data_IF_904514060408
#
_entry.id   IF_904514060408
#
_cell.length_a   1.000
_cell.length_b   1.000
_cell.length_c   1.000
_cell.angle_alpha   90.00
_cell.angle_beta   90.00
_cell.angle_gamma   90.00
#
_symmetry.space_group_name_H-M   'P 1'
#
loop_
_entity.id
_entity.type
_entity.pdbx_description
1 polymer ?
#
# COMPACT_ATOMS: atom_id res chain seq x y z
N UNK A 1 16.59 14.78 -7.93
CA UNK A 1 15.74 14.42 -6.60
C UNK A 1 14.60 13.05 -6.43
N UNK A 2 13.99 13.05 -7.05
CA UNK A 2 13.36 11.52 -7.53
C UNK A 2 14.40 10.86 -7.97
N UNK A 3 15.64 10.93 -8.67
CA UNK A 3 16.24 9.82 -9.17
C UNK A 3 17.14 9.07 -8.16
N UNK A 4 17.32 10.26 -7.33
CA UNK A 4 18.24 9.90 -5.73
C UNK A 4 17.71 8.94 -5.06
N UNK A 5 16.34 9.01 -4.50
CA UNK A 5 15.37 8.16 -3.83
C UNK A 5 14.98 6.72 -4.62
N UNK A 6 15.25 7.08 -5.95
CA UNK A 6 14.79 5.51 -6.80
C UNK A 6 16.22 4.89 -6.83
N UNK A 7 17.33 5.06 -7.28
CA UNK A 7 18.70 4.28 -6.77
C UNK A 7 19.72 3.89 -5.75
N UNK A 8 19.19 4.67 -4.65
CA UNK A 8 18.63 4.48 -3.69
C UNK A 8 17.92 3.46 -2.49
N UNK A 9 16.89 3.68 -2.76
CA UNK A 9 16.29 2.08 -2.38
C UNK A 9 16.23 1.25 -2.88
N UNK A 10 16.18 1.12 -4.69
CA UNK A 10 16.40 -0.45 -5.36
C UNK A 10 18.24 -0.86 -5.07
N UNK A 11 18.72 -0.31 -4.81
CA UNK A 11 20.03 -1.19 -4.48
C UNK A 11 20.17 -1.63 -3.10
N UNK A 12 19.16 -0.42 -1.60
CA UNK A 12 18.84 -1.33 -0.54
C UNK A 12 17.99 -2.86 -0.78
N UNK A 13 17.12 -2.80 -1.81
CA UNK A 13 16.23 -3.40 -2.13
C UNK A 13 16.98 -4.54 -2.27
N UNK A 14 17.94 -4.55 -3.48
CA UNK A 14 18.80 -5.88 -4.05
C UNK A 14 19.69 -6.12 -3.30
N UNK A 15 20.40 -5.34 -1.86
CA UNK A 15 20.91 -6.33 -1.28
C UNK A 15 20.28 -7.42 -0.14
N UNK A 16 19.02 -7.60 -0.31
CA UNK A 16 18.46 -8.46 0.74
C UNK A 16 17.76 -9.61 -0.05
N UNK A 17 17.92 -10.66 0.32
CA UNK A 17 17.78 -12.33 0.09
C UNK A 17 16.15 -11.84 -0.03
N UNK A 18 15.59 -12.90 -1.21
CA UNK A 18 14.51 -12.83 -1.74
C UNK A 18 13.18 -13.06 -1.01
N UNK A 19 13.73 -13.88 0.80
CA UNK A 19 12.70 -14.16 1.48
C UNK A 19 12.38 -12.63 2.69
N UNK A 20 13.52 -11.72 2.47
CA UNK A 20 13.70 -10.37 3.34
C UNK A 20 12.77 -9.35 2.30
N UNK A 21 12.31 -9.49 1.01
CA UNK A 21 11.87 -8.30 0.34
C UNK A 21 10.56 -8.37 0.84
N UNK A 22 9.41 -9.47 1.27
CA UNK A 22 8.25 -9.71 1.16
C UNK A 22 8.06 -8.27 3.27
N UNK A 23 9.16 -8.42 3.69
CA UNK A 23 8.93 -8.05 5.13
C UNK A 23 9.21 -6.55 5.12
N UNK A 24 9.93 -5.83 4.04
CA UNK A 24 10.31 -4.47 3.81
C UNK A 24 8.98 -3.78 3.35
N UNK A 25 8.42 -4.43 2.68
CA UNK A 25 6.89 -3.69 2.18
C UNK A 25 6.12 -3.47 3.07
N UNK A 26 6.62 -4.42 4.56
CA UNK A 26 5.52 -4.28 6.17
C UNK A 26 5.95 -3.57 6.76
N UNK A 27 7.49 -3.71 6.77
CA UNK A 27 8.11 -2.35 7.97
C UNK A 27 7.99 -0.73 8.11
N UNK A 28 7.13 -0.48 6.92
CA UNK A 28 6.54 0.75 6.56
C UNK A 28 4.86 0.79 7.80
N UNK A 29 4.94 0.09 7.60
CA UNK A 29 3.29 -0.35 8.58
C UNK A 29 3.39 -0.32 10.45
N UNK A 30 4.40 -0.48 10.47
CA UNK A 30 4.46 -0.32 11.82
C UNK A 30 5.27 0.46 12.80
N UNK A 31 5.45 1.41 12.09
CA UNK A 31 5.96 3.30 12.69
C UNK A 31 4.98 4.09 12.84
N UNK A 32 3.91 3.66 12.70
CA UNK A 32 2.58 4.75 13.00
C UNK A 32 1.89 4.46 14.38
N UNK A 33 2.32 3.47 15.14
CA UNK A 33 2.35 3.79 17.10
C UNK A 33 3.44 4.27 17.40
N UNK A 34 3.85 5.80 16.72
CA UNK A 34 4.63 6.55 17.78
C UNK A 34 3.73 7.75 18.15
N UNK A 35 3.24 7.32 19.46
CA UNK A 35 2.64 8.72 20.36
C UNK A 35 3.48 9.92 19.90
N UNK A 36 3.15 11.03 18.89
CA UNK A 36 3.97 11.69 18.73
C UNK A 36 4.22 12.63 17.59
N UNK A 37 4.06 11.90 16.48
CA UNK A 37 3.56 12.45 15.04
C UNK A 37 2.53 12.72 14.67
N UNK A 38 2.55 14.34 14.51
CA UNK A 38 0.93 14.59 13.79
C UNK A 38 0.58 13.37 13.15
N UNK A 39 -0.70 13.03 12.75
CA UNK A 39 -1.03 12.43 11.48
C UNK A 39 -1.09 14.11 10.76
N UNK A 40 -0.31 13.90 9.90
CA UNK A 40 -0.54 14.85 8.56
C UNK A 40 -1.71 14.17 7.90
N UNK A 41 -2.98 14.36 8.71
CA UNK A 41 -4.21 14.20 7.49
C UNK A 41 -3.92 15.30 6.55
N UNK A 42 -3.76 14.84 5.20
CA UNK A 42 -4.10 16.08 4.38
C UNK A 42 -5.75 16.31 4.88
N UNK A 43 -6.25 17.49 5.20
CA UNK A 43 -7.66 17.67 5.74
C UNK A 43 -8.76 17.63 4.68
N UNK A 44 -8.16 17.39 3.21
CA UNK A 44 -9.25 17.22 2.34
C UNK A 44 -8.93 15.78 1.87
N UNK A 45 -8.65 14.92 2.54
CA UNK A 45 -8.38 13.12 1.53
C UNK A 45 -9.35 12.37 2.83
N UNK A 46 -10.78 12.15 2.47
CA UNK A 46 -11.52 11.09 3.89
C UNK A 46 -10.46 9.60 4.33
N UNK A 47 -9.39 9.95 4.93
CA UNK A 47 -9.07 8.80 5.53
C UNK A 47 -9.25 8.30 6.29
N UNK A 48 -10.56 8.25 7.25
CA UNK A 48 -11.12 7.34 7.98
C UNK A 48 -11.15 6.35 7.81
N UNK A 49 -12.10 5.87 6.03
CA UNK A 49 -12.18 4.77 5.45
C UNK A 49 -11.11 4.05 5.52
N UNK A 50 -9.50 4.55 4.67
CA UNK A 50 -8.59 4.10 4.62
C UNK A 50 -8.05 3.05 6.05
N UNK A 51 -8.05 4.32 7.46
CA UNK A 51 -7.92 3.81 8.47
C UNK A 51 -8.71 2.41 8.84
N UNK A 52 -10.10 2.16 8.92
CA UNK A 52 -11.13 1.40 8.71
C UNK A 52 -10.42 -0.20 7.73
N UNK A 53 -10.16 0.28 6.85
CA UNK A 53 -9.55 -0.66 5.91
C UNK A 53 -8.35 -1.55 6.46
N UNK A 54 -7.29 -0.39 7.21
CA UNK A 54 -6.38 -1.37 7.71
C UNK A 54 -6.56 -1.81 8.77
N UNK A 55 -7.00 -1.37 9.75
CA UNK A 55 -7.79 -1.95 10.98
C UNK A 55 -8.16 -3.25 11.16
N UNK A 56 -9.20 -3.46 9.07
CA UNK A 56 -10.16 -4.76 9.36
C UNK A 56 -9.01 -5.92 8.90
N UNK A 57 -8.12 -5.13 7.84
CA UNK A 57 -7.92 -6.52 7.07
C UNK A 57 -6.27 -6.44 7.34
N UNK A 58 -5.32 -6.17 7.76
CA UNK A 58 -4.36 -5.84 8.20
C UNK A 58 -3.95 -6.19 9.61
N UNK A 59 -3.82 -7.43 9.95
CA UNK A 59 -3.49 -8.49 11.01
C UNK A 59 -2.07 -8.57 11.31
N UNK A 60 -1.60 -9.05 12.68
CA UNK A 60 -0.32 -9.27 13.12
C UNK A 60 0.00 -10.97 12.32
N UNK A 61 1.23 -10.33 11.76
CA UNK A 61 1.47 -11.76 10.68
C UNK A 61 2.56 -12.18 11.45
N UNK A 62 2.89 -13.51 10.69
CA UNK A 62 4.46 -14.25 11.02
C UNK A 62 5.70 -13.49 11.03
N UNK A 63 7.03 -13.83 11.80
CA UNK A 63 8.14 -13.47 12.02
C UNK A 63 8.96 -13.72 10.47
N UNK A 64 9.57 -12.26 9.87
CA UNK A 64 10.53 -12.36 8.93
C UNK A 64 11.62 -12.06 9.40
N UNK A 65 12.51 -13.09 9.04
CA UNK A 65 13.63 -12.62 9.94
C UNK A 65 13.81 -12.36 11.14
N UNK A 66 13.24 -12.96 12.37
CA UNK A 66 13.07 -12.89 14.04
C UNK A 66 12.29 -11.55 14.19
N UNK A 67 11.42 -10.18 13.27
CA UNK A 67 11.01 -9.56 13.46
C UNK A 67 9.72 -10.18 12.93
N UNK A 68 8.80 -9.49 14.29
CA UNK A 68 7.21 -10.03 13.72
C UNK A 68 6.71 -9.06 13.16
N UNK A 69 5.80 -8.98 11.94
CA UNK A 69 5.13 -8.01 10.68
C UNK A 69 3.87 -7.99 11.28
N UNK A 70 3.10 -6.86 10.25
CA UNK A 70 1.64 -6.74 9.93
C UNK A 70 1.26 -7.43 8.60
N UNK A 71 0.67 -8.24 8.47
CA UNK A 71 0.43 -8.85 7.13
C UNK A 71 -0.96 -8.71 6.53
N UNK A 72 -1.39 -8.22 5.28
CA UNK A 72 -2.74 -7.91 4.41
C UNK A 72 -3.31 -9.22 4.82
N UNK A 73 -4.72 -9.22 4.94
CA UNK A 73 -5.53 -10.88 4.16
C UNK A 73 -6.39 -10.23 3.50
N UNK A 74 -5.36 -10.81 2.17
CA UNK A 74 -5.70 -11.01 0.80
C UNK A 74 -6.97 -11.53 0.54
N UNK A 75 -7.74 -12.69 1.46
CA UNK A 75 -8.80 -13.56 1.36
C UNK A 75 -9.46 -12.80 1.59
N UNK A 76 -9.70 -12.27 2.94
CA UNK A 76 -10.88 -11.26 3.41
C UNK A 76 -11.25 -10.46 2.98
N UNK A 77 -10.39 -9.70 1.93
CA UNK A 77 -10.57 -8.44 1.20
C UNK A 77 -11.20 -9.21 -0.09
N UNK A 78 -10.53 -10.10 -0.76
CA UNK A 78 -11.06 -10.53 -1.59
C UNK A 78 -12.75 -11.13 -1.14
N UNK A 79 -13.21 -11.96 -0.09
CA UNK A 79 -14.25 -12.35 -0.18
C UNK A 79 -15.51 -10.75 0.45
N UNK A 80 -14.91 -9.68 0.75
CA UNK A 80 -15.61 -8.75 1.23
C UNK A 80 -15.77 -7.45 -0.20
N UNK A 81 -14.71 -7.74 -1.15
CA UNK A 81 -15.02 -6.89 -2.51
C UNK A 81 -16.37 -6.87 -3.28
N UNK A 82 -16.80 -7.97 -3.01
CA UNK A 82 -17.96 -7.79 -3.71
C UNK A 82 -19.08 -7.30 -3.06
N UNK A 83 -19.00 -6.88 -1.95
CA UNK A 83 -20.28 -6.63 -0.42
C UNK A 83 -20.72 -5.01 -1.09
N UNK A 84 -22.07 -4.69 -1.02
CA UNK A 84 -22.40 -3.43 -0.85
C UNK A 84 -21.12 -2.26 -0.13
N UNK A 85 -21.01 -3.00 1.36
CA UNK A 85 -20.27 -2.11 1.83
C UNK A 85 -18.61 -1.92 1.89
N UNK A 86 -17.96 -2.35 0.98
CA UNK A 86 -16.82 -2.84 0.76
C UNK A 86 -15.56 -1.59 1.04
N UNK A 87 -15.22 -1.43 1.79
CA UNK A 87 -13.94 -0.87 2.49
C UNK A 87 -13.07 -0.43 0.97
N UNK A 88 -12.61 -1.48 0.67
CA UNK A 88 -11.68 -1.83 -0.66
C UNK A 88 -12.38 -0.87 -1.67
N UNK A 89 -13.60 -1.12 -2.09
CA UNK A 89 -13.89 -0.16 -3.31
C UNK A 89 -14.40 1.27 -2.90
N UNK A 90 -14.70 1.65 -1.90
CA UNK A 90 -14.78 3.00 -1.23
C UNK A 90 -13.76 3.55 -1.35
N UNK A 91 -12.35 2.51 -0.90
CA UNK A 91 -11.15 3.51 -1.04
C UNK A 91 -10.85 4.11 -2.31
N UNK A 92 -10.88 3.00 -3.59
CA UNK A 92 -10.39 3.28 -4.70
C UNK A 92 -11.36 4.21 -5.43
N UNK A 93 -13.12 4.46 -4.43
CA UNK A 93 -13.68 5.87 -5.69
C UNK A 93 -13.39 6.97 -4.91
N UNK A 94 -12.62 6.82 -3.64
CA UNK A 94 -12.62 8.35 -3.01
C UNK A 94 -10.88 8.30 -3.66
N UNK A 95 -10.08 7.50 -4.23
CA UNK A 95 -8.69 7.75 -4.94
C UNK A 95 -9.39 8.55 -6.11
N UNK A 96 -10.25 7.95 -6.86
CA UNK A 96 -10.79 8.18 -7.84
C UNK A 96 -11.06 9.75 -8.49
N UNK A 97 -11.60 10.19 -7.13
CA UNK A 97 -12.40 11.52 -7.33
C UNK A 97 -11.88 12.25 -6.15
N UNK A 98 -10.62 12.74 -5.90
CA UNK A 98 -9.73 12.97 -5.03
C UNK A 98 -8.70 13.82 -6.18
N UNK A 99 -9.05 15.32 -5.96
CA UNK A 99 -8.52 16.02 -6.92
C UNK A 99 -7.09 16.45 -6.04
N UNK A 100 -5.45 16.11 -6.24
CA UNK A 100 -4.77 15.83 -5.75
C UNK A 100 -3.87 17.37 -5.83
N UNK A 101 -4.74 18.74 -6.38
CA UNK A 101 -4.51 20.21 -6.35
C UNK A 101 -4.84 20.76 -4.74
N UNK A 102 -5.82 19.66 -3.85
CA UNK A 102 -6.26 20.41 -2.82
C UNK A 102 -5.38 19.86 -1.87
N UNK A 103 -4.23 19.53 -2.10
CA UNK A 103 -3.23 18.72 -1.00
C UNK A 103 -2.50 20.45 -0.90
N UNK A 104 -2.48 20.78 0.80
CA UNK A 104 -1.68 21.84 1.26
C UNK A 104 -0.34 22.05 1.11
N UNK A 105 0.04 21.07 1.78
CA UNK A 105 1.77 21.49 2.20
C UNK A 105 2.51 20.01 1.43
N UNK A 106 3.78 19.88 1.70
CA UNK A 106 4.34 18.81 0.98
C UNK A 106 4.68 17.69 1.89
N UNK A 107 4.21 18.01 3.44
CA UNK A 107 3.77 16.90 4.33
C UNK A 107 2.71 16.26 3.91
N UNK A 108 1.36 16.67 3.25
CA UNK A 108 0.34 16.10 2.94
C UNK A 108 0.80 15.39 1.70
N UNK A 109 1.06 16.15 0.77
CA UNK A 109 1.42 15.47 -0.63
C UNK A 109 2.49 13.85 -0.24
N UNK A 110 3.32 14.24 0.28
CA UNK A 110 4.41 12.94 0.73
C UNK A 110 3.40 11.77 1.34
N UNK A 111 2.74 12.12 2.45
CA UNK A 111 1.62 11.10 3.32
C UNK A 111 0.14 10.59 2.16
N UNK A 112 0.07 11.72 0.99
CA UNK A 112 -0.96 11.06 0.26
C UNK A 112 -0.71 10.07 -0.69
N UNK A 113 0.40 10.22 -1.31
CA UNK A 113 0.92 9.26 -2.56
C UNK A 113 2.03 8.00 -1.79
N UNK A 114 2.35 7.65 -0.45
CA UNK A 114 2.79 6.89 -0.24
C UNK A 114 1.59 5.88 0.15
N UNK A 115 0.40 6.72 0.82
CA UNK A 115 -0.70 6.13 1.14
C UNK A 115 -1.29 5.27 -0.46
N UNK A 116 -1.47 6.07 -1.16
CA UNK A 116 -1.68 5.83 -2.79
C UNK A 116 -1.23 4.79 -3.43
N UNK A 117 0.39 4.66 -3.01
CA UNK A 117 1.23 3.61 -3.69
C UNK A 117 0.79 2.18 -2.44
N UNK A 118 0.53 2.47 -1.61
CA UNK A 118 0.27 1.09 -0.68
C UNK A 118 -1.16 0.38 -1.50
N UNK A 119 -2.17 1.37 -1.30
CA UNK A 119 -3.38 1.20 -2.25
C UNK A 119 -3.25 0.47 -3.49
N UNK A 120 -2.38 0.55 -4.68
CA UNK A 120 -2.41 0.66 -5.34
C UNK A 120 -2.08 -1.35 -5.41
N UNK A 121 -0.44 -1.05 -4.38
CA UNK A 121 0.42 -2.46 -4.37
C UNK A 121 -1.34 -3.50 -3.78
N UNK A 122 -1.78 -3.19 -2.95
CA UNK A 122 -2.99 -4.08 -2.52
C UNK A 122 -3.65 -4.50 -3.75
N UNK A 123 -4.15 -3.44 -4.17
CA UNK A 123 -5.09 -3.70 -5.90
C UNK A 123 -4.51 -4.36 -6.57
N UNK A 124 -2.89 -4.54 -6.78
CA UNK A 124 -2.34 -5.48 -7.53
C UNK A 124 -2.30 -6.68 -7.51
N UNK A 125 -2.57 -7.13 -6.73
CA UNK A 125 -2.46 -8.78 -5.81
C UNK A 125 -3.89 -8.93 -5.92
N UNK A 126 -5.01 -8.18 -5.17
CA UNK A 126 -6.64 -8.32 -5.48
C UNK A 126 -6.66 -8.65 -6.71
N UNK A 127 -6.26 -7.80 -7.76
CA UNK A 127 -6.92 -7.63 -9.59
C UNK A 127 -6.22 -9.29 -9.94
N UNK A 128 -5.65 -10.24 -9.41
CA UNK A 128 -4.76 -11.20 -9.87
C UNK A 128 -5.10 -12.57 -8.71
N UNK A 129 -5.89 -12.40 -7.91
CA UNK A 129 -5.89 -13.04 -6.97
C UNK A 129 -6.58 -14.50 -7.18
N UNK A 130 -6.14 -15.52 -6.38
CA UNK A 130 -4.94 -16.10 -5.62
C UNK A 130 -3.53 -16.27 -6.81
N UNK A 131 -2.49 -15.41 -5.78
CA UNK A 131 -1.35 -15.14 -6.30
C UNK A 131 -0.47 -15.68 -4.99
N UNK A 132 0.72 -16.05 -5.07
CA UNK A 132 1.66 -16.08 -4.13
C UNK A 132 2.37 -15.29 -3.86
N UNK A 133 2.64 -14.22 -4.70
CA UNK A 133 3.09 -12.97 -4.94
C UNK A 133 2.97 -11.50 -5.82
N UNK A 134 3.25 -10.84 -4.80
CA UNK A 134 3.48 -9.55 -6.13
C UNK A 134 4.08 -9.48 -7.67
N UNK A 135 5.45 -10.47 -7.69
CA UNK A 135 6.23 -10.36 -8.36
C UNK A 135 5.81 -11.82 -9.82
N UNK A 136 4.49 -12.39 -9.31
CA UNK A 136 4.13 -13.58 -10.02
C UNK A 136 4.65 -13.29 -11.52
N UNK A 137 4.22 -14.45 -12.31
CA UNK A 137 3.80 -14.11 -13.49
C UNK A 137 2.53 -14.05 -14.01
N UNK A 138 1.92 -14.56 -13.32
CA UNK A 138 0.27 -13.97 -13.54
C UNK A 138 0.13 -12.35 -13.76
N UNK A 139 0.98 -11.64 -12.99
CA UNK A 139 0.67 -10.31 -12.40
C UNK A 139 1.71 -9.68 -13.70
N UNK A 140 2.95 -10.07 -14.25
CA UNK A 140 3.75 -9.66 -15.25
C UNK A 140 4.72 -10.66 -15.70
N UNK A 141 5.04 -10.56 -17.05
CA UNK A 141 5.63 -11.53 -17.58
C UNK A 141 6.96 -10.81 -17.53
N UNK A 142 7.01 -10.10 -17.06
CA UNK A 142 8.27 -9.02 -17.24
C UNK A 142 9.05 -8.39 -15.66
N UNK A 143 8.66 -9.13 -14.82
CA UNK A 143 8.82 -9.05 -13.20
C UNK A 143 8.59 -7.37 -13.41
N UNK A 144 8.55 -6.80 -13.84
CA UNK A 144 8.68 -5.28 -13.48
C UNK A 144 6.96 -4.44 -13.47
N UNK A 145 6.07 -4.83 -11.78
CA UNK A 145 4.63 -4.79 -11.79
C UNK A 145 4.17 -3.32 -12.32
N UNK A 146 4.77 -2.49 -12.28
CA UNK A 146 5.16 -0.83 -11.96
C UNK A 146 4.77 -0.02 -13.12
N UNK A 147 4.81 -1.00 -14.52
CA UNK A 147 4.60 -0.68 -15.92
C UNK A 147 3.18 -0.73 -16.04
N UNK A 148 2.20 -1.05 -15.66
CA UNK A 148 0.96 -1.08 -15.93
C UNK A 148 0.05 0.03 -15.13
N UNK A 149 -0.99 0.75 -15.64
CA UNK A 149 -1.64 1.42 -14.88
C UNK A 149 -2.78 1.19 -13.41
N UNK A 150 -2.29 0.83 -12.66
CA UNK A 150 -3.22 0.31 -11.26
C UNK A 150 -4.13 1.03 -11.17
N UNK A 151 -3.58 2.64 -10.60
CA UNK A 151 -4.88 3.31 -10.05
C UNK A 151 -4.70 4.73 -11.17
N UNK A 152 -5.71 5.18 -10.97
CA UNK A 152 -6.55 6.06 -11.54
C UNK A 152 -6.88 7.42 -10.17
N UNK A 153 -6.38 8.57 -10.46
CA UNK A 153 -6.78 9.50 -9.23
C UNK A 153 -6.45 10.64 -9.85
N UNK A 154 -7.94 11.27 -9.91
CA UNK A 154 -8.42 12.60 -9.85
C UNK A 154 -9.37 12.29 -11.21
#
# INVERSE_FOLDING_TARGET
MLRILTEGVENMVLSLKPIAYVALVVILLAGMWINGFPHASAANFPYSTYQQFLDRYVVPGEYIGGIKVNVVDYDAIQRDRVSPESLYEKILRQLLNFDPGNLQNKEEEIAFWLNAYNIGAIKMVIDHYPVDSIRSTKINWLKNPWNKKILTIG
#
